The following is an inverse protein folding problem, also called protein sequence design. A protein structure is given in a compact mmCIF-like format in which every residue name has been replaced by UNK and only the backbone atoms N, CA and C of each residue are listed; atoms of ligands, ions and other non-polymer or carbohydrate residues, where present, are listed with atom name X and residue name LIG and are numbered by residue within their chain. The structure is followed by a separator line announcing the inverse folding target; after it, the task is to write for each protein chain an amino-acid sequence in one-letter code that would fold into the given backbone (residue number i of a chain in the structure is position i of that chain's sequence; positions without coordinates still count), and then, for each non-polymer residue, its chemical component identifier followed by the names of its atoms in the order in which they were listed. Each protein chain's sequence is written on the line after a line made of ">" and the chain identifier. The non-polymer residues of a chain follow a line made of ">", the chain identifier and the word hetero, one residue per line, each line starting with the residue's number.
data_IF_016812612636
#
_entry.id   IF_016812612636
#
_cell.length_a   1.000
_cell.length_b   1.000
_cell.length_c   1.000
_cell.angle_alpha   90.00
_cell.angle_beta   90.00
_cell.angle_gamma   90.00
#
_symmetry.space_group_name_H-M   'P 1'
#
loop_
_entity.id
_entity.type
_entity.pdbx_description
1 polymer ?
#
# COMPACT_ATOMS: atom_id res chain seq x y z
N UNK A 1 -14.09 -7.50 -21.59
CA UNK A 1 -14.56 -6.15 -21.97
C UNK A 1 -15.14 -5.44 -20.42
N UNK A 2 -14.05 -4.44 -20.17
CA UNK A 2 -14.62 -4.01 -19.10
C UNK A 2 -15.64 -2.88 -19.08
N UNK A 3 -16.66 -3.30 -17.98
CA UNK A 3 -17.71 -2.38 -18.27
C UNK A 3 -17.54 -0.49 -17.73
N UNK A 4 -18.07 0.04 -18.13
CA UNK A 4 -17.77 1.43 -17.60
C UNK A 4 -18.32 1.45 -15.83
N UNK A 5 -18.65 0.77 -15.16
CA UNK A 5 -18.48 0.50 -13.97
C UNK A 5 -17.39 0.62 -13.02
N UNK A 6 -16.81 -0.96 -14.16
CA UNK A 6 -15.50 -0.83 -13.73
C UNK A 6 -14.25 -0.01 -13.87
N UNK A 7 -14.54 0.72 -15.07
CA UNK A 7 -13.56 1.78 -15.39
C UNK A 7 -13.79 2.74 -14.04
N UNK A 8 -14.93 3.14 -13.88
CA UNK A 8 -15.17 4.54 -12.92
C UNK A 8 -14.67 3.55 -11.57
N UNK A 9 -14.90 2.57 -11.23
CA UNK A 9 -14.76 2.22 -10.11
C UNK A 9 -12.63 2.01 -10.18
N UNK A 10 -12.20 1.67 -10.49
CA UNK A 10 -10.67 1.76 -11.35
C UNK A 10 -10.26 3.48 -10.86
N UNK A 11 -11.22 4.02 -11.59
CA UNK A 11 -10.68 5.55 -11.86
C UNK A 11 -10.22 5.82 -10.05
N UNK A 12 -11.58 5.98 -9.03
CA UNK A 12 -11.75 6.43 -7.86
C UNK A 12 -10.72 5.47 -6.78
N UNK A 13 -10.32 4.32 -7.55
CA UNK A 13 -9.40 3.60 -6.45
C UNK A 13 -7.78 3.86 -6.89
N UNK A 14 -7.95 4.44 -8.25
CA UNK A 14 -6.36 4.86 -8.33
C UNK A 14 -6.37 6.49 -7.77
N UNK A 15 -7.54 7.33 -7.70
CA UNK A 15 -6.88 8.68 -7.10
C UNK A 15 -7.03 8.15 -5.27
N UNK A 16 -7.80 7.31 -4.63
CA UNK A 16 -7.77 7.15 -3.78
C UNK A 16 -6.38 6.35 -3.04
N UNK A 17 -5.58 5.79 -3.80
CA UNK A 17 -4.11 5.11 -4.05
C UNK A 17 -3.12 6.30 -4.19
N UNK A 18 -3.59 7.38 -5.32
CA UNK A 18 -2.90 8.78 -5.08
C UNK A 18 -2.96 9.26 -4.18
N UNK A 19 -4.05 10.11 -3.27
CA UNK A 19 -4.24 10.82 -2.68
C UNK A 19 -3.50 10.27 -0.77
N UNK A 20 -3.31 9.02 -1.16
CA UNK A 20 -2.56 8.42 0.01
C UNK A 20 -1.12 8.73 -0.13
N UNK A 21 -0.46 8.31 -0.98
CA UNK A 21 0.61 8.69 -1.53
C UNK A 21 1.33 9.70 -1.52
N UNK A 22 0.70 10.90 -1.88
CA UNK A 22 0.88 12.48 -1.64
C UNK A 22 1.12 12.63 0.23
N UNK A 23 0.01 12.05 0.49
CA UNK A 23 0.08 12.62 2.29
C UNK A 23 1.04 11.64 2.94
N UNK A 24 1.74 10.48 2.52
CA UNK A 24 2.80 9.63 2.93
C UNK A 24 3.81 10.30 2.44
N UNK A 25 4.22 10.95 1.52
CA UNK A 25 5.53 11.92 0.90
C UNK A 25 5.56 13.50 1.35
N UNK A 26 4.31 13.89 1.82
CA UNK A 26 4.64 15.00 3.03
C UNK A 26 4.48 14.82 4.28
N UNK A 27 4.46 13.64 4.45
CA UNK A 27 4.48 13.30 5.99
C UNK A 27 5.64 12.93 6.17
N UNK A 28 6.69 12.46 5.13
CA UNK A 28 7.76 11.09 5.50
C UNK A 28 8.92 11.88 3.94
N UNK A 29 10.18 11.28 3.85
CA UNK A 29 10.82 11.54 2.63
C UNK A 29 10.47 11.45 1.48
N UNK A 30 9.89 12.68 0.11
CA UNK A 30 9.50 11.79 -0.69
C UNK A 30 11.03 11.39 -1.66
N UNK A 31 10.85 10.45 -2.70
CA UNK A 31 11.96 9.44 -3.32
C UNK A 31 11.06 9.72 -4.30
N UNK A 32 12.08 9.34 -5.55
CA UNK A 32 11.74 9.33 -7.09
C UNK A 32 10.42 8.47 -7.54
N UNK A 33 9.86 8.37 -8.45
CA UNK A 33 8.18 8.10 -8.60
C UNK A 33 7.50 7.95 -7.28
N UNK A 34 6.80 6.62 -7.06
CA UNK A 34 5.76 6.24 -6.15
C UNK A 34 5.95 5.92 -5.16
N UNK A 35 7.60 6.48 -4.60
CA UNK A 35 8.49 6.52 -3.61
C UNK A 35 8.16 7.01 -2.30
N UNK A 36 8.75 6.75 -1.21
CA UNK A 36 8.61 7.92 -0.14
C UNK A 36 9.92 6.63 1.30
N UNK A 37 10.23 7.46 1.96
CA UNK A 37 11.67 7.31 2.60
C UNK A 37 11.15 7.29 3.85
N UNK A 38 11.17 6.55 4.80
CA UNK A 38 10.66 6.32 6.29
C UNK A 38 12.22 5.51 7.55
N UNK A 39 12.77 6.02 7.91
CA UNK A 39 13.19 5.42 8.76
C UNK A 39 14.52 4.33 8.58
N UNK A 40 15.21 4.78 7.38
CA UNK A 40 15.65 3.99 6.72
C UNK A 40 15.29 2.96 5.53
N UNK A 41 14.25 2.71 5.34
CA UNK A 41 13.22 1.87 4.53
C UNK A 41 12.83 2.89 3.56
N UNK A 42 13.03 2.43 2.25
CA UNK A 42 12.17 2.94 1.08
C UNK A 42 10.97 2.30 0.85
N UNK A 43 9.61 2.93 0.92
CA UNK A 43 8.27 2.35 0.74
C UNK A 43 8.08 2.80 -0.91
N UNK A 44 7.12 2.08 -1.20
CA UNK A 44 6.22 1.87 -2.69
C UNK A 44 5.06 1.71 -2.67
N UNK A 45 3.94 2.67 -3.57
CA UNK A 45 2.67 2.43 -3.53
C UNK A 45 2.35 2.43 -5.61
N UNK A 46 2.07 1.03 -5.73
CA UNK A 46 1.96 0.76 -7.07
C UNK A 46 0.62 1.23 -7.45
N UNK A 47 0.73 1.06 -8.74
CA UNK A 47 -0.71 1.81 -9.42
C UNK A 47 -1.79 0.83 -9.47
N UNK A 48 -3.14 0.92 -9.25
CA UNK A 48 -4.44 0.26 -9.63
C UNK A 48 -3.98 -0.62 -10.81
N UNK A 49 -4.44 -1.58 -10.77
CA UNK A 49 -4.38 -2.32 -12.12
C UNK A 49 -5.37 -3.27 -12.26
N UNK A 50 -6.51 -3.63 -13.23
CA UNK A 50 -7.21 -4.29 -13.48
C UNK A 50 -6.85 -6.11 -13.34
N UNK A 51 -7.32 -6.47 -13.10
CA UNK A 51 -7.53 -8.49 -13.01
C UNK A 51 -8.87 -8.71 -13.20
N UNK A 52 -8.46 -9.87 -14.03
CA UNK A 52 -10.13 -10.77 -13.74
C UNK A 52 -11.12 -11.17 -12.53
N UNK A 53 -10.52 -11.26 -11.48
CA UNK A 53 -11.47 -11.19 -10.17
C UNK A 53 -11.22 -9.61 -9.60
N UNK A 54 -11.18 -8.42 -10.22
CA UNK A 54 -11.52 -6.84 -9.28
C UNK A 54 -10.09 -6.72 -9.81
N UNK A 55 -9.62 -5.38 -8.49
CA UNK A 55 -8.97 -4.68 -8.73
C UNK A 55 -7.68 -4.59 -7.87
N UNK A 56 -6.50 -5.19 -8.77
CA UNK A 56 -5.06 -5.22 -7.96
C UNK A 56 -4.45 -3.69 -8.02
N UNK A 57 -3.35 -3.91 -6.59
CA UNK A 57 -2.17 -2.75 -6.42
C UNK A 57 -1.44 -3.72 -5.39
N UNK A 58 0.12 -3.11 -5.31
CA UNK A 58 0.91 -3.45 -4.88
C UNK A 58 1.40 -2.40 -3.99
N UNK A 59 1.77 -3.01 -2.49
CA UNK A 59 2.74 -2.29 -1.85
C UNK A 59 4.16 -2.97 -1.53
N UNK A 60 4.83 -1.98 -1.27
CA UNK A 60 6.20 -2.64 -1.27
C UNK A 60 7.16 -2.03 -0.50
N UNK A 61 8.48 -2.90 0.25
CA UNK A 61 8.87 -2.28 1.00
C UNK A 61 10.93 -2.59 1.14
N UNK A 62 11.64 -1.92 0.92
CA UNK A 62 12.88 -2.07 0.32
C UNK A 62 13.53 -2.87 2.05
N UNK A 63 14.19 -4.35 2.02
CA UNK A 63 14.76 -4.82 3.08
C UNK A 63 16.04 -3.91 3.21
N UNK A 64 16.34 -3.46 4.62
CA UNK A 64 17.43 -2.27 4.71
C UNK A 64 18.81 -3.63 5.00
N UNK A 65 19.06 -4.01 3.48
CA UNK A 65 20.01 -4.91 3.36
C UNK A 65 21.96 -4.41 3.97
N UNK A 66 21.69 -3.13 3.73
CA UNK A 66 22.48 -1.99 4.38
C UNK A 66 22.96 -2.45 6.24
N UNK A 67 22.12 -2.42 6.86
CA UNK A 67 22.30 -2.76 8.19
C UNK A 67 22.61 -4.12 8.55
N UNK A 68 22.61 -5.28 8.16
CA UNK A 68 22.43 -6.63 8.20
C UNK A 68 24.08 -7.07 8.21
N UNK A 69 24.71 -8.09 8.85
CA UNK A 69 25.93 -8.42 9.11
C UNK A 69 26.39 -9.53 8.29
N UNK A 70 24.98 -10.32 8.50
CA UNK A 70 25.01 -11.92 7.48
C UNK A 70 24.00 -11.64 6.05
N UNK A 71 24.44 -12.37 5.25
CA UNK A 71 23.25 -12.06 3.96
C UNK A 71 22.21 -12.96 4.22
N UNK A 72 21.79 -14.22 5.03
CA UNK A 72 21.10 -14.79 4.78
C UNK A 72 20.43 -14.74 5.93
N UNK A 73 20.58 -13.51 6.99
CA UNK A 73 19.62 -12.54 7.93
C UNK A 73 18.73 -12.11 6.72
N UNK A 74 19.09 -11.90 5.34
CA UNK A 74 17.92 -11.07 4.83
C UNK A 74 16.44 -12.11 4.69
N UNK A 75 16.63 -13.55 4.15
CA UNK A 75 16.01 -14.62 4.33
C UNK A 75 15.01 -14.39 5.65
N UNK A 76 15.27 -14.09 6.98
CA UNK A 76 15.13 -14.61 7.98
C UNK A 76 14.18 -13.21 8.45
N UNK A 77 14.61 -12.36 7.55
CA UNK A 77 13.87 -10.68 8.02
C UNK A 77 12.99 -10.92 6.97
N UNK A 78 12.83 -11.30 5.84
CA UNK A 78 11.58 -11.58 5.05
C UNK A 78 10.43 -12.80 5.85
N UNK A 79 11.00 -13.76 6.53
CA UNK A 79 10.14 -14.81 6.57
C UNK A 79 9.81 -14.21 7.92
N UNK A 80 10.34 -13.37 8.50
CA UNK A 80 9.64 -12.70 9.91
C UNK A 80 8.61 -11.50 9.85
N UNK A 81 9.05 -10.80 8.84
CA UNK A 81 7.70 -9.53 8.00
C UNK A 81 6.70 -10.28 7.61
N UNK A 82 6.86 -11.23 6.76
CA UNK A 82 5.90 -12.10 6.37
C UNK A 82 4.81 -13.27 7.38
N UNK A 83 5.39 -13.35 8.53
CA UNK A 83 4.92 -14.12 9.65
C UNK A 83 4.19 -13.06 10.62
N UNK A 84 4.77 -11.34 10.52
CA UNK A 84 3.99 -10.74 11.18
C UNK A 84 2.57 -10.27 10.30
N UNK A 85 2.37 -9.77 9.04
CA UNK A 85 1.87 -9.40 8.15
C UNK A 85 0.79 -10.79 8.11
N UNK A 86 0.99 -12.50 8.53
CA UNK A 86 -0.27 -12.93 7.94
C UNK A 86 -1.04 -13.01 9.35
N UNK A 87 -0.65 -12.65 10.24
CA UNK A 87 -1.61 -12.02 11.84
C UNK A 87 -2.94 -11.45 11.70
N UNK A 88 -2.97 -10.47 10.66
CA UNK A 88 -3.59 -9.60 10.30
C UNK A 88 -4.91 -10.30 9.51
N UNK A 89 -4.52 -11.15 9.03
CA UNK A 89 -6.10 -12.04 8.49
C UNK A 89 -6.59 -11.04 7.20
N UNK A 90 -5.72 -10.70 6.61
CA UNK A 90 -6.49 -9.80 5.45
C UNK A 90 -7.09 -10.63 4.04
N UNK A 91 -8.30 -10.96 3.98
CA UNK A 91 -9.12 -11.99 2.98
C UNK A 91 -8.61 -11.13 1.51
N UNK A 92 -8.18 -10.03 1.39
CA UNK A 92 -7.86 -9.39 -0.12
C UNK A 92 -6.34 -9.79 -0.19
N UNK A 93 -5.41 -9.61 0.75
CA UNK A 93 -4.09 -10.31 0.34
C UNK A 93 -4.07 -11.47 -0.28
N UNK A 94 -3.39 -10.96 -1.39
CA UNK A 94 -3.16 -12.40 -2.40
C UNK A 94 -1.40 -13.10 -2.39
N UNK A 95 -1.30 -12.42 -1.97
CA UNK A 95 0.22 -12.46 -2.23
C UNK A 95 1.52 -11.96 -1.26
N UNK A 96 2.43 -12.69 -0.71
CA UNK A 96 3.60 -11.68 0.02
C UNK A 96 4.75 -12.59 -0.82
N UNK A 97 5.76 -11.58 -1.20
CA UNK A 97 6.68 -12.07 -2.60
C UNK A 97 7.86 -11.37 -2.03
N UNK A 98 8.91 -12.14 -2.04
CA UNK A 98 10.23 -11.50 -2.21
C UNK A 98 10.79 -11.20 -3.67
N UNK A 99 10.96 -9.82 -3.68
CA UNK A 99 10.97 -9.34 -5.19
C UNK A 99 12.73 -8.95 -4.87
N UNK A 100 14.24 -9.38 -5.77
CA UNK A 100 14.97 -9.57 -5.98
C UNK A 100 15.71 -8.77 -7.23
N UNK A 101 15.84 -7.81 -7.03
CA UNK A 101 16.30 -6.69 -8.45
C UNK A 101 17.78 -6.79 -8.33
N UNK A 102 18.15 -7.54 -9.58
CA UNK A 102 19.89 -7.20 -9.56
C UNK A 102 20.25 -6.25 -10.79
N UNK A 103 20.98 -5.26 -10.62
CA UNK A 103 21.22 -4.57 -11.44
C UNK A 103 23.15 -4.40 -11.67
N UNK A 104 23.54 -4.55 -12.42
CA UNK A 104 25.19 -4.50 -13.25
C UNK A 104 25.30 -2.87 -13.25
N UNK A 105 26.23 -2.70 -12.88
CA UNK A 105 27.01 -0.81 -12.31
C UNK A 105 27.85 -0.90 -13.77
N UNK A 106 28.49 -1.41 -13.38
CA UNK A 106 30.00 -1.67 -14.06
C UNK A 106 30.44 -3.60 -14.40
N UNK A 107 31.39 -3.98 -15.28
CA UNK A 107 31.52 -4.53 -16.06
C UNK A 107 32.15 -6.03 -14.66
N UNK A 108 32.29 -5.17 -13.25
CA UNK A 108 32.45 -6.01 -12.27
C UNK A 108 31.94 -5.89 -10.74
N UNK A 109 30.64 -5.23 -11.19
CA UNK A 109 29.96 -4.24 -9.70
C UNK A 109 28.42 -4.67 -10.22
N UNK A 110 27.84 -5.37 -9.23
CA UNK A 110 26.14 -5.69 -8.86
C UNK A 110 25.89 -5.04 -7.63
N UNK A 111 24.57 -4.62 -8.33
CA UNK A 111 23.98 -4.17 -6.44
C UNK A 111 22.60 -4.78 -6.98
N UNK A 112 22.60 -5.71 -5.85
CA UNK A 112 21.39 -6.66 -5.01
C UNK A 112 20.52 -5.93 -4.68
N UNK A 113 19.72 -5.65 -4.73
CA UNK A 113 17.96 -4.97 -3.61
C UNK A 113 16.93 -5.83 -3.08
N UNK A 114 16.68 -6.63 -2.34
CA UNK A 114 15.42 -7.45 -2.05
C UNK A 114 14.28 -6.02 -1.70
N UNK A 115 13.07 -6.55 -1.67
CA UNK A 115 12.13 -6.12 -1.56
C UNK A 115 11.08 -7.23 -0.92
N UNK A 116 10.42 -6.91 -0.04
CA UNK A 116 9.13 -7.41 0.45
C UNK A 116 7.97 -6.35 -0.10
N UNK A 117 7.11 -7.25 -0.91
CA UNK A 117 6.63 -7.32 -1.30
C UNK A 117 4.74 -7.59 -1.17
N UNK A 118 3.77 -6.90 -1.02
CA UNK A 118 2.74 -6.95 -1.16
C UNK A 118 1.64 -7.07 -2.03
N UNK A 119 0.71 -8.27 -2.49
CA UNK A 119 -0.49 -7.61 -3.71
C UNK A 119 -1.71 -7.95 -2.97
N UNK A 120 -2.65 -7.09 -2.85
CA UNK A 120 -4.23 -6.77 -2.58
C UNK A 120 -5.15 -6.65 -4.06
N UNK A 121 -5.93 -7.86 -3.23
CA UNK A 121 -7.41 -7.61 -4.63
C UNK A 121 -8.56 -7.22 -4.08
N UNK A 122 -9.03 -6.34 -4.82
CA UNK A 122 -10.81 -5.80 -4.15
C UNK A 122 -11.37 -6.08 -5.41
N UNK A 123 -12.46 -6.80 -4.56
CA UNK A 123 -13.67 -6.67 -5.97
C UNK A 123 -14.45 -4.97 -5.74
N UNK A 124 -15.27 -4.66 -6.84
CA UNK A 124 -15.91 -3.58 -6.87
C UNK A 124 -16.69 -3.45 -5.49
N UNK A 125 -17.41 -4.17 -5.30
CA UNK A 125 -18.16 -5.04 -4.16
C UNK A 125 -17.81 -4.66 -2.63
N UNK A 126 -16.56 -4.85 -2.37
CA UNK A 126 -16.22 -5.42 -1.39
C UNK A 126 -15.84 -3.57 -0.73
N UNK A 127 -15.58 -2.62 -1.13
CA UNK A 127 -15.43 -1.38 -1.17
C UNK A 127 -16.36 -0.37 -0.85
N UNK A 128 -17.65 -0.77 -1.18
CA UNK A 128 -18.91 -0.09 -0.41
C UNK A 128 -20.14 -1.04 -0.35
N UNK A 129 -20.78 -0.94 1.23
CA UNK A 129 -22.12 -1.34 0.46
C UNK A 129 -23.22 -0.54 0.54
N UNK A 130 -24.41 -1.13 0.03
CA UNK A 130 -26.16 -0.53 -0.10
C UNK A 130 -26.57 0.41 1.36
N UNK A 131 -26.15 -0.37 2.42
CA UNK A 131 -26.33 0.70 3.41
C UNK A 131 -25.67 1.66 4.26
N UNK A 132 -24.50 1.65 3.66
CA UNK A 132 -23.45 2.57 3.90
C UNK A 132 -24.27 3.86 2.93
N UNK A 133 -24.15 3.64 1.82
CA UNK A 133 -25.07 4.40 0.96
C UNK A 133 -25.97 4.99 1.44
N UNK A 134 -27.02 4.08 1.38
CA UNK A 134 -27.97 4.66 1.94
C UNK A 134 -28.02 5.77 3.49
N UNK A 135 -27.07 5.03 4.22
CA UNK A 135 -26.95 6.47 5.20
C UNK A 135 -26.30 7.58 4.90
N UNK A 136 -25.44 7.90 3.71
CA UNK A 136 -24.94 8.96 3.66
C UNK A 136 -26.23 9.89 2.78
N UNK A 137 -26.65 8.90 1.77
CA UNK A 137 -28.38 9.68 0.75
C UNK A 137 -29.54 9.96 2.06
N UNK A 138 -29.69 9.76 3.30
CA UNK A 138 -30.45 10.12 4.36
C UNK A 138 -29.56 11.55 5.02
N UNK A 139 -28.22 11.71 5.05
CA UNK A 139 -28.09 12.43 6.22
C UNK A 139 -28.13 13.67 5.03
N UNK A 140 -27.38 13.62 3.89
CA UNK A 140 -28.03 14.60 2.88
C UNK A 140 -29.63 15.02 2.42
N UNK A 141 -30.29 14.19 2.61
CA UNK A 141 -31.81 14.38 2.64
C UNK A 141 -32.38 15.29 4.02
N UNK A 142 -31.55 14.61 4.73
CA UNK A 142 -32.12 15.61 6.10
C UNK A 142 -30.98 17.17 6.50
N UNK A 143 -29.92 17.28 5.48
CA UNK A 143 -28.87 18.08 6.38
C UNK A 143 -28.02 18.40 4.50
N UNK A 144 -28.30 18.81 3.61
CA UNK A 144 -28.38 19.03 2.26
C UNK A 144 -26.60 19.66 2.07
N UNK A 145 -26.51 20.32 3.48
CA UNK A 145 -24.92 20.95 3.40
C UNK A 145 -24.11 19.72 4.72
N UNK A 146 -24.08 18.94 5.14
CA UNK A 146 -23.50 17.48 5.51
C UNK A 146 -22.08 17.79 5.30
N UNK A 147 -22.19 17.32 3.66
CA UNK A 147 -20.89 16.99 2.85
C UNK A 147 -21.56 17.74 1.48
N UNK A 148 -20.01 18.04 0.66
CA UNK A 148 -19.86 18.15 -0.87
C UNK A 148 -20.03 17.44 -1.63
N UNK A 149 -20.98 16.73 -2.65
CA UNK A 149 -20.88 15.65 -3.44
C UNK A 149 -20.39 16.31 -4.51
N UNK A 150 -18.84 16.27 -5.33
CA UNK A 150 -18.80 16.78 -6.52
C UNK A 150 -19.87 16.51 -7.57
N UNK A 151 -19.99 17.13 -8.89
CA UNK A 151 -20.44 16.52 -10.19
C UNK A 151 -19.15 15.16 -10.56
N UNK A 152 -20.02 14.46 -10.96
CA UNK A 152 -18.85 13.15 -11.54
C UNK A 152 -19.67 13.17 -12.99
N UNK A 153 -18.64 13.36 -13.78
CA UNK A 153 -19.32 13.01 -15.39
C UNK A 153 -19.74 11.38 -15.35
N UNK A 154 -20.76 11.56 -16.43
CA UNK A 154 -21.53 10.35 -16.86
C UNK A 154 -21.96 9.85 -15.33
N UNK A 155 -22.06 10.00 -14.26
CA UNK A 155 -22.93 9.43 -13.09
C UNK A 155 -24.03 10.63 -12.78
N UNK A 156 -25.46 10.31 -12.93
CA UNK A 156 -26.17 11.41 -13.02
C UNK A 156 -27.13 11.28 -11.44
N UNK A 157 -27.04 10.64 -11.00
CA UNK A 157 -27.60 9.71 -9.81
C UNK A 157 -26.75 10.36 -8.53
N UNK A 158 -27.53 10.99 -7.62
CA UNK A 158 -26.62 11.50 -6.21
C UNK A 158 -26.37 9.96 -5.33
N UNK A 159 -26.77 8.87 -5.49
CA UNK A 159 -26.65 7.73 -5.29
C UNK A 159 -25.46 7.03 -5.72
N UNK A 160 -25.45 7.15 -7.03
CA UNK A 160 -24.33 6.32 -7.56
C UNK A 160 -22.51 7.33 -7.82
N UNK A 161 -22.64 8.81 -7.37
CA UNK A 161 -21.84 9.66 -6.92
C UNK A 161 -21.10 9.18 -5.54
N UNK A 162 -22.08 9.02 -4.52
CA UNK A 162 -21.75 8.68 -3.20
C UNK A 162 -21.15 7.12 -3.21
N UNK A 163 -21.57 6.04 -4.22
CA UNK A 163 -21.00 4.69 -4.10
C UNK A 163 -19.44 5.28 -4.94
N UNK A 164 -18.98 5.70 -5.74
CA UNK A 164 -18.14 5.83 -5.99
C UNK A 164 -16.93 6.84 -4.87
N UNK A 165 -17.70 8.17 -4.11
CA UNK A 165 -16.98 8.48 -3.16
C UNK A 165 -16.82 7.39 -2.36
N UNK A 166 -17.34 6.89 -1.70
CA UNK A 166 -17.55 5.55 -0.65
C UNK A 166 -16.29 4.81 -1.30
N UNK A 167 -16.38 3.95 -2.57
CA UNK A 167 -14.97 2.88 -2.50
C UNK A 167 -14.04 3.62 -3.02
N UNK A 168 -13.60 4.97 -2.90
CA UNK A 168 -12.56 5.88 -2.70
C UNK A 168 -12.06 5.98 -1.29
N UNK A 169 -12.83 6.61 -0.70
CA UNK A 169 -12.60 6.57 1.09
C UNK A 169 -12.49 5.23 1.68
N UNK A 170 -13.41 4.28 1.61
CA UNK A 170 -12.49 2.64 2.08
C UNK A 170 -11.34 2.47 1.32
N UNK A 171 -11.04 2.43 0.04
CA UNK A 171 -9.81 1.97 -0.49
C UNK A 171 -8.60 2.97 0.41
N UNK A 172 -9.37 4.38 0.08
CA UNK A 172 -7.84 4.98 1.38
C UNK A 172 -8.01 4.63 2.35
N UNK A 173 -8.34 4.29 3.45
CA UNK A 173 -8.72 4.08 4.50
C UNK A 173 -7.80 2.40 4.50
N UNK A 174 -8.92 1.47 3.90
CA UNK A 174 -7.89 -0.01 3.63
C UNK A 174 -6.53 -0.34 2.86
N UNK A 175 -5.62 0.95 2.10
CA UNK A 175 -4.41 0.87 1.66
C UNK A 175 -3.79 1.82 2.96
N UNK A 176 -3.93 2.74 3.63
CA UNK A 176 -3.30 3.21 4.56
C UNK A 176 -3.22 2.45 5.56
N UNK A 177 -3.99 1.53 6.06
CA UNK A 177 -3.74 0.61 7.02
C UNK A 177 -2.73 -0.71 6.97
N UNK A 178 -2.75 -1.27 5.53
CA UNK A 178 -2.11 -2.34 4.72
C UNK A 178 -0.23 -1.48 5.25
N UNK A 179 0.04 -0.36 5.13
CA UNK A 179 1.04 0.81 4.53
C UNK A 179 1.51 0.63 6.12
N UNK A 180 0.63 1.19 7.16
CA UNK A 180 1.12 1.36 8.24
C UNK A 180 1.75 0.10 9.33
N UNK A 181 0.26 -1.07 8.68
CA UNK A 181 1.01 -2.71 9.24
C UNK A 181 2.48 -3.20 8.42
N UNK A 182 2.46 -2.99 7.27
CA UNK A 182 4.22 -2.96 6.55
C UNK A 182 5.06 -2.41 7.70
N UNK A 183 4.60 -1.37 7.45
CA UNK A 183 5.97 -0.03 8.35
C UNK A 183 6.57 -0.74 10.02
N UNK A 184 4.96 -1.03 10.38
CA UNK A 184 4.99 -2.19 11.76
C UNK A 184 5.97 -2.90 11.84
N UNK A 185 5.57 -3.90 10.98
CA UNK A 185 5.95 -5.50 10.68
C UNK A 185 7.63 -4.97 9.99
N UNK A 186 7.97 -4.25 9.74
CA UNK A 186 9.61 -3.81 9.41
C UNK A 186 10.13 -3.28 10.55
N UNK A 187 9.42 -2.09 11.32
CA UNK A 187 9.95 -1.60 12.49
C UNK A 187 10.55 -3.46 13.80
N UNK A 188 9.32 -3.60 14.21
CA UNK A 188 9.48 -5.14 14.88
C UNK A 188 10.37 -5.56 14.61
N UNK A 189 10.33 -5.98 13.33
CA UNK A 189 12.00 -6.98 12.68
C UNK A 189 13.05 -6.48 12.90
N UNK A 190 12.86 -5.64 12.76
CA UNK A 190 14.18 -4.64 12.78
C UNK A 190 15.20 -4.21 14.00
N UNK A 191 13.93 -4.36 15.38
CA UNK A 191 14.17 -4.32 16.17
C UNK A 191 14.79 -5.57 17.20
N UNK A 192 14.09 -6.51 16.88
CA UNK A 192 14.10 -7.98 16.95
C UNK A 192 15.93 -8.34 16.63
N UNK A 193 16.11 -8.12 15.58
CA UNK A 193 17.50 -8.03 14.86
C UNK A 193 18.69 -7.36 15.58
N UNK A 194 17.90 -6.09 16.07
CA UNK A 194 19.07 -5.54 16.90
C UNK A 194 19.41 -6.10 18.28
N UNK A 195 17.95 -6.65 18.88
CA UNK A 195 18.45 -7.15 20.08
C UNK A 195 19.22 -8.09 20.09
N UNK A 196 18.66 -9.47 19.06
CA UNK A 196 19.77 -10.38 18.61
C UNK A 196 21.01 -10.08 18.20
N UNK A 197 21.11 -9.04 18.10
CA UNK A 197 22.92 -8.63 17.65
C UNK A 197 23.01 -9.01 16.60
N UNK A 198 21.83 -9.07 15.64
CA UNK A 198 22.33 -9.61 13.86
C UNK A 198 22.06 -8.31 12.69
N UNK A 199 22.52 -7.38 12.98
CA UNK A 199 22.53 -5.79 12.50
C UNK A 199 23.70 -5.21 13.44
N UNK A 200 24.35 -4.50 12.29
CA UNK A 200 25.70 -3.63 12.56
C UNK A 200 25.32 -2.38 13.37
N UNK A 201 26.45 -2.03 14.40
CA UNK A 201 26.17 -0.88 15.14
C UNK A 201 25.83 0.62 14.37
N UNK A 202 25.73 1.56 14.85
CA UNK A 202 25.32 2.81 14.24
C UNK A 202 26.96 3.58 13.93
N UNK A 203 28.03 3.10 14.62
CA UNK A 203 29.02 3.08 14.45
C UNK A 203 29.77 2.47 12.58
N UNK A 204 28.90 1.43 12.44
CA UNK A 204 29.86 0.18 11.36
C UNK A 204 29.10 0.60 10.07
N UNK A 205 27.52 1.04 10.20
CA UNK A 205 26.68 1.85 9.26
C UNK A 205 27.94 3.19 8.39
N UNK A 206 28.44 3.91 9.09
CA UNK A 206 28.90 5.04 8.87
C UNK A 206 30.02 5.17 8.12
N UNK A 207 31.04 3.75 7.59
CA UNK A 207 32.19 3.96 7.36
C UNK A 207 32.13 3.15 6.18
#
# INVERSE_FOLDING_TARGET
>A
MKTLRDQLFHQYISLALRELLEELRQRYEPKKGDRFFYQGITYEIGPAQFHEEGIEFEISSKIPQEEFIEKDDLLTYFDRVKALLLQNKHPELVAIERENIIREIKRDETKERDYVKLRYRYRGEELFSDEEVQKKLALLQKDPSAFVVPPIPEVNTLAGRLVLLTIKENMYTRAKQHMLELMEANETVRQEFRTEGRVKTPQEVSS
#
